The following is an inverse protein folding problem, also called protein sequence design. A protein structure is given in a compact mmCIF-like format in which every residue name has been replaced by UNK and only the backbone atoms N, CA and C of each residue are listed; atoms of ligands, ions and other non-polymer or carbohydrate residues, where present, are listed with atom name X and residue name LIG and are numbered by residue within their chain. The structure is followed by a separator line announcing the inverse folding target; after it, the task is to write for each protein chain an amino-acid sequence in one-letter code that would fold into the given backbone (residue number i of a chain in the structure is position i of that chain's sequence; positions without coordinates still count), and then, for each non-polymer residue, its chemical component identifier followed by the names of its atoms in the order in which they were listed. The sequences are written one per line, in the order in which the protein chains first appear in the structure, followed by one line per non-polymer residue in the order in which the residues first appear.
data_IF_932767927604
#
_entry.id   IF_932767927604
#
_cell.length_a   1.000
_cell.length_b   1.000
_cell.length_c   1.000
_cell.angle_alpha   90.00
_cell.angle_beta   90.00
_cell.angle_gamma   90.00
#
_symmetry.space_group_name_H-M   'P 1'
#
loop_
_entity.id
_entity.type
_entity.pdbx_description
1 polymer ?
#
# COMPACT_ATOMS: atom_id res chain seq x y z
N UNK A 1 -5.78 -16.71 7.27
CA UNK A 1 -5.88 -15.88 7.91
C UNK A 1 -5.38 -16.12 9.53
N UNK A 2 -6.58 -16.55 9.77
CA UNK A 2 -6.65 -17.01 11.26
C UNK A 2 -6.61 -18.74 11.41
N UNK A 3 -6.83 -19.50 9.97
CA UNK A 3 -7.29 -20.93 9.58
C UNK A 3 -5.53 -21.28 9.22
N UNK A 4 -4.18 -20.69 8.93
CA UNK A 4 -2.81 -20.75 8.55
C UNK A 4 -2.57 -20.84 7.19
N UNK A 5 -3.81 -20.80 6.52
CA UNK A 5 -3.71 -20.06 5.02
C UNK A 5 -2.92 -19.10 4.56
N UNK A 6 -2.44 -19.55 3.75
CA UNK A 6 -1.49 -18.15 2.70
C UNK A 6 -2.29 -18.06 2.28
N UNK A 7 -3.18 -16.42 2.47
CA UNK A 7 -4.28 -15.87 1.24
C UNK A 7 -3.74 -14.58 0.47
N UNK A 8 -3.92 -14.58 -0.50
CA UNK A 8 -3.50 -13.62 -1.35
C UNK A 8 -4.92 -12.71 -2.10
N UNK A 9 -4.63 -11.46 -2.07
CA UNK A 9 -6.44 -10.54 -2.96
C UNK A 9 -5.05 -10.61 -4.81
N UNK A 10 -6.05 -10.25 -5.43
CA UNK A 10 -5.70 -10.02 -6.63
C UNK A 10 -6.71 -8.84 -6.97
N UNK A 11 -6.52 -8.18 -8.26
CA UNK A 11 -7.89 -7.30 -9.18
C UNK A 11 -7.69 -8.36 -10.08
N UNK A 12 -9.18 -8.87 -10.65
CA UNK A 12 -9.33 -9.67 -11.43
C UNK A 12 -9.72 -8.64 -12.78
N UNK A 13 -10.64 -7.20 -12.91
CA UNK A 13 -10.80 -6.60 -13.91
C UNK A 13 -10.40 -5.21 -13.52
N UNK A 14 -10.25 -4.80 -15.13
CA UNK A 14 -9.54 -3.24 -14.55
C UNK A 14 -10.26 -2.90 -15.87
N UNK A 15 -11.05 -1.74 -15.84
CA UNK A 15 -11.95 -0.98 -16.67
C UNK A 15 -12.68 -1.73 -17.29
N UNK A 16 -13.31 -2.84 -17.70
CA UNK A 16 -14.76 -3.59 -17.94
C UNK A 16 -15.68 -3.65 -17.45
N UNK A 17 -16.52 -4.25 -18.12
CA UNK A 17 -18.32 -4.26 -17.25
C UNK A 17 -18.38 -5.07 -16.28
N UNK A 18 -17.28 -5.66 -15.50
CA UNK A 18 -17.26 -6.32 -13.90
C UNK A 18 -16.68 -5.43 -13.08
N UNK A 19 -15.56 -4.66 -13.34
CA UNK A 19 -15.14 -3.73 -12.53
C UNK A 19 -14.64 -2.59 -13.72
N UNK A 20 -15.60 -1.98 -13.60
CA UNK A 20 -15.59 -0.40 -14.21
C UNK A 20 -14.68 0.65 -13.99
N UNK A 21 -14.56 0.06 -12.48
CA UNK A 21 -14.35 1.67 -11.10
C UNK A 21 -12.55 0.90 -10.72
N UNK A 22 -12.36 -0.24 -11.44
CA UNK A 22 -10.96 -1.08 -10.95
C UNK A 22 -9.87 0.08 -11.57
N UNK A 23 -8.96 0.36 -10.80
CA UNK A 23 -7.67 0.92 -11.50
C UNK A 23 -6.27 0.02 -11.89
N UNK A 24 -6.39 -1.00 -11.11
CA UNK A 24 -5.36 -2.11 -11.28
C UNK A 24 -4.52 -1.72 -9.92
N UNK A 25 -4.71 -0.85 -8.99
CA UNK A 25 -3.95 -0.58 -7.77
C UNK A 25 -4.12 -1.83 -6.86
N UNK A 26 -2.96 -2.63 -6.32
CA UNK A 26 -3.62 -3.91 -5.63
C UNK A 26 -3.77 -2.96 -3.62
N UNK A 27 -3.37 -1.63 -3.54
CA UNK A 27 -3.91 -1.16 -2.58
C UNK A 27 -5.37 -0.64 -2.28
N UNK A 28 -6.41 -0.31 -3.42
CA UNK A 28 -7.44 -0.62 -3.57
C UNK A 28 -8.46 -1.91 -3.18
N UNK A 29 -7.46 -2.74 -3.71
CA UNK A 29 -8.03 -4.25 -3.56
C UNK A 29 -7.89 -4.44 -2.02
N UNK A 30 -6.89 -4.53 -1.21
CA UNK A 30 -6.21 -4.25 0.34
C UNK A 30 -7.37 -3.54 0.70
N UNK A 31 -7.79 -1.73 0.76
CA UNK A 31 -8.65 -1.03 1.38
C UNK A 31 -9.84 -1.75 1.02
N UNK A 32 -10.73 -2.36 -0.11
CA UNK A 32 -11.76 -3.16 -0.17
C UNK A 32 -12.21 -4.05 0.56
N UNK A 33 -10.84 -4.82 1.03
CA UNK A 33 -10.96 -5.74 1.61
C UNK A 33 -11.24 -5.76 3.14
N UNK A 34 -10.24 -4.36 3.45
CA UNK A 34 -10.84 -4.46 4.81
C UNK A 34 -12.02 -3.65 5.05
N UNK A 35 -12.85 -3.33 4.38
CA UNK A 35 -14.36 -2.29 4.80
C UNK A 35 -15.17 -3.78 3.93
N UNK A 36 -15.18 -4.56 3.45
CA UNK A 36 -16.17 -5.65 3.09
C UNK A 36 -15.84 -6.72 3.92
N UNK A 37 -14.34 -7.27 4.12
CA UNK A 37 -14.36 -8.16 4.86
C UNK A 37 -14.45 -8.41 6.69
N UNK A 38 -15.10 -6.68 6.73
CA UNK A 38 -14.73 -5.98 8.19
C UNK A 38 -13.90 -6.07 9.12
N UNK A 39 -12.67 -6.23 8.08
CA UNK A 39 -11.22 -6.50 8.77
C UNK A 39 -10.49 -5.31 9.55
N UNK A 40 -11.18 -4.51 10.15
CA UNK A 40 -10.67 -3.47 10.91
C UNK A 40 -9.27 -3.23 11.95
N UNK A 41 -9.57 -4.66 12.85
CA UNK A 41 -8.30 -4.65 13.58
C UNK A 41 -7.08 -4.15 13.11
N UNK A 42 -6.10 -3.99 14.17
CA UNK A 42 -4.27 -3.07 13.44
C UNK A 42 -3.62 -4.63 12.91
N UNK A 43 -4.07 -5.54 13.01
CA UNK A 43 -3.75 -7.09 12.71
C UNK A 43 -3.90 -7.29 11.76
N UNK A 44 -5.47 -7.24 11.61
CA UNK A 44 -5.98 -7.45 10.30
C UNK A 44 -5.57 -6.76 9.30
N UNK A 45 -5.74 -5.27 9.46
CA UNK A 45 -5.30 -4.54 8.02
C UNK A 45 -4.37 -5.15 7.36
N UNK A 46 -2.65 -5.25 8.39
CA UNK A 46 -1.80 -5.36 8.20
C UNK A 46 -1.78 -6.96 7.23
N UNK A 47 -2.65 -7.71 7.42
CA UNK A 47 -2.66 -8.94 7.24
C UNK A 47 -3.15 -8.47 5.64
N UNK A 48 -4.06 -7.61 5.33
CA UNK A 48 -4.49 -7.07 4.35
C UNK A 48 -2.95 -6.80 3.69
N UNK A 49 -2.78 -6.09 4.03
CA UNK A 49 -1.44 -5.44 2.99
C UNK A 49 -0.29 -6.44 2.89
N UNK A 50 0.19 -7.30 3.57
CA UNK A 50 0.49 -8.75 3.68
C UNK A 50 -0.02 -9.63 2.35
N UNK A 51 -1.33 -9.60 1.99
CA UNK A 51 -2.38 -10.56 1.20
C UNK A 51 -2.22 -9.73 -0.27
N UNK A 52 -1.79 -8.62 -0.47
CA UNK A 52 -1.47 -7.95 -1.57
C UNK A 52 -0.13 -7.52 -1.69
N UNK A 53 1.25 -8.08 -1.38
CA UNK A 53 2.68 -8.15 -0.81
C UNK A 53 3.49 -9.16 -1.10
N UNK A 54 3.49 -9.60 0.49
CA UNK A 54 3.98 -11.09 0.32
C UNK A 54 3.64 -12.29 0.02
N UNK A 55 2.33 -12.19 0.52
CA UNK A 55 1.46 -13.53 0.43
C UNK A 55 1.23 -13.98 -1.47
N UNK A 56 0.94 -13.24 -1.92
CA UNK A 56 1.14 -13.21 -3.43
C UNK A 56 2.54 -14.09 -3.88
N UNK A 57 3.41 -13.29 -3.15
CA UNK A 57 4.85 -13.42 -3.95
C UNK A 57 5.17 -15.04 -3.48
N UNK A 58 5.06 -15.60 -2.06
CA UNK A 58 4.75 -16.68 -2.04
C UNK A 58 4.11 -17.79 -2.91
N UNK A 59 2.92 -17.44 -2.97
CA UNK A 59 2.03 -17.84 -3.77
C UNK A 59 2.40 -18.60 -5.22
N UNK A 60 2.77 -17.63 -5.98
CA UNK A 60 3.59 -17.51 -7.20
C UNK A 60 4.63 -18.19 -7.33
N UNK A 61 5.62 -18.47 -6.13
CA UNK A 61 6.49 -18.79 -5.89
C UNK A 61 8.03 -17.87 -6.41
N UNK A 62 7.74 -16.42 -6.21
CA UNK A 62 8.45 -15.90 -6.92
C UNK A 62 9.75 -15.39 -5.60
N UNK A 63 11.20 -15.87 -6.65
CA UNK A 63 12.56 -15.73 -6.00
C UNK A 63 13.06 -14.57 -5.57
N UNK A 64 13.84 -14.11 -4.44
CA UNK A 64 14.41 -13.11 -4.39
C UNK A 64 13.31 -11.68 -4.19
N UNK A 65 12.09 -12.34 -3.76
CA UNK A 65 11.25 -10.84 -3.52
C UNK A 65 11.24 -10.55 -2.24
N UNK A 66 11.30 -9.51 -1.79
CA UNK A 66 11.25 -8.77 0.18
C UNK A 66 12.18 -7.74 -0.54
N UNK A 67 12.62 -7.39 1.38
CA UNK A 67 13.11 -6.17 1.33
C UNK A 67 14.69 -6.60 2.02
N UNK A 68 14.87 -7.93 1.69
CA UNK A 68 16.22 -8.36 2.53
C UNK A 68 17.68 -7.97 1.54
N UNK A 69 18.49 -8.15 2.52
CA UNK A 69 20.16 -8.52 1.54
C UNK A 69 19.61 -9.05 0.68
N UNK A 70 20.02 -9.20 -0.67
CA UNK A 70 19.88 -10.29 -1.69
C UNK A 70 18.92 -10.77 -2.74
N UNK A 71 17.86 -10.09 -2.12
CA UNK A 71 16.27 -10.00 -2.47
C UNK A 71 16.66 -9.08 -4.00
N UNK A 72 15.52 -9.05 -4.99
CA UNK A 72 15.89 -8.32 -5.86
C UNK A 72 15.55 -6.94 -5.78
N UNK A 73 15.68 -5.72 -5.99
CA UNK A 73 15.88 -4.59 -5.61
C UNK A 73 14.13 -4.10 -6.29
N UNK A 74 13.12 -4.53 -6.59
CA UNK A 74 11.99 -4.77 -7.09
C UNK A 74 10.95 -3.69 -5.95
N UNK A 75 11.07 -2.50 -5.54
CA UNK A 75 10.26 -1.91 -4.63
C UNK A 75 9.40 -0.59 -5.18
N UNK A 76 8.37 -0.50 -4.50
CA UNK A 76 7.72 0.93 -4.78
C UNK A 76 7.64 1.57 -2.97
N UNK A 77 8.56 2.94 -3.88
CA UNK A 77 8.44 4.00 -2.14
C UNK A 77 6.89 4.62 -1.88
N UNK A 78 6.26 4.41 -1.05
CA UNK A 78 5.08 4.60 -1.02
C UNK A 78 5.32 6.05 0.10
N UNK A 79 4.09 7.52 0.02
CA UNK A 79 4.20 8.76 0.57
C UNK A 79 3.36 8.38 1.93
N UNK A 80 4.09 7.26 2.99
CA UNK A 80 2.94 6.70 4.08
C UNK A 80 4.53 6.09 4.88
N UNK A 81 3.57 6.35 6.41
CA UNK A 81 4.76 6.18 7.39
C UNK A 81 4.74 4.62 7.54
N UNK A 82 3.41 3.93 7.22
CA UNK A 82 3.39 2.15 7.63
C UNK A 82 2.71 1.68 6.81
N UNK A 83 1.93 0.63 6.69
CA UNK A 83 1.45 -0.46 5.71
C UNK A 83 -0.01 0.10 6.17
N UNK A 84 -0.95 0.29 7.53
CA UNK A 84 -2.31 0.68 7.72
C UNK A 84 -1.96 2.38 6.65
N UNK A 85 -1.39 3.47 7.33
CA UNK A 85 -1.25 4.36 6.58
C UNK A 85 -1.36 4.37 4.81
N UNK A 86 -0.51 3.19 4.19
CA UNK A 86 -0.45 3.02 3.19
C UNK A 86 -1.53 2.66 2.52
N UNK A 87 -2.92 1.38 3.59
CA UNK A 87 -4.20 1.43 2.58
C UNK A 87 -5.19 2.35 2.90
N UNK A 88 -4.72 2.99 4.40
CA UNK A 88 -5.64 3.99 4.32
C UNK A 88 -5.62 5.33 3.52
N UNK A 89 -4.36 5.81 2.81
CA UNK A 89 -4.37 6.89 2.39
C UNK A 89 -4.12 6.41 0.81
N UNK A 90 -4.10 5.06 0.17
CA UNK A 90 -3.02 5.29 -1.00
C UNK A 90 -2.56 6.15 -1.85
N UNK A 91 -1.54 6.41 -0.76
CA UNK A 91 -0.98 7.64 -1.29
C UNK A 91 -0.49 7.48 -2.88
N UNK A 92 0.64 8.53 -3.16
CA UNK A 92 1.66 8.82 -4.74
C UNK A 92 3.02 7.79 -4.16
N UNK A 93 2.90 7.47 -5.37
CA UNK A 93 4.18 6.28 -5.55
C UNK A 93 5.64 7.70 -5.78
N UNK A 94 6.16 7.30 -4.64
CA UNK A 94 6.99 8.67 -4.97
C UNK A 94 8.15 7.86 -6.26
N UNK A 95 8.44 6.92 -5.92
CA UNK A 95 9.25 6.13 -7.11
C UNK A 95 8.64 4.43 -7.06
N UNK A 96 9.23 3.93 -8.36
CA UNK A 96 8.76 2.76 -8.53
C UNK A 96 9.99 2.10 -8.98
N UNK A 97 10.75 0.80 -8.44
CA UNK A 97 11.92 0.94 -8.83
C UNK A 97 11.80 -0.78 -9.12
N UNK A 98 12.55 -1.14 -10.09
CA UNK A 98 12.68 -2.39 -10.63
C UNK A 98 13.86 -2.87 -11.20
N UNK A 99 14.96 -3.81 -10.41
CA UNK A 99 15.94 -4.45 -10.36
C UNK A 99 17.18 -3.24 -10.21
N UNK A 100 16.92 -2.28 -8.84
CA UNK A 100 17.37 -1.38 -8.18
C UNK A 100 17.40 -0.44 -9.65
N UNK A 101 16.62 -0.53 -10.81
CA UNK A 101 16.56 0.83 -11.36
C UNK A 101 15.02 1.69 -11.79
N UNK A 102 15.05 3.18 -11.34
CA UNK A 102 14.01 3.96 -10.98
C UNK A 102 13.44 4.00 -12.34
N UNK A 103 11.97 3.04 -12.31
CA UNK A 103 11.19 3.27 -13.78
C UNK A 103 9.81 4.23 -13.91
N UNK A 104 9.60 4.83 -12.82
CA UNK A 104 8.57 5.34 -12.57
C UNK A 104 9.10 6.93 -11.37
N UNK A 105 8.57 7.86 -11.30
CA UNK A 105 8.71 8.67 -9.99
C UNK A 105 7.60 10.03 -10.17
N UNK A 106 6.93 9.84 -8.91
CA UNK A 106 6.01 11.46 -9.26
C UNK A 106 6.62 12.15 -7.69
N UNK A 107 6.00 13.27 -8.16
CA UNK A 107 6.57 14.23 -6.48
C UNK A 107 5.89 13.85 -5.79
N UNK A 108 5.91 14.05 -4.65
CA UNK A 108 5.16 13.89 -3.29
C UNK A 108 4.05 14.73 -3.32
N UNK A 109 2.91 14.55 -2.78
CA UNK A 109 1.53 15.16 -2.85
C UNK A 109 1.65 15.95 -1.36
N UNK A 110 1.53 17.15 -1.47
CA UNK A 110 1.33 18.42 -0.13
C UNK A 110 0.33 19.58 -1.01
N UNK A 111 -0.12 19.11 0.17
CA UNK A 111 -1.69 20.33 0.83
C UNK A 111 -1.24 21.91 0.97
N UNK A 112 -1.31 22.70 0.15
CA UNK A 112 -0.87 24.17 0.91
C UNK A 112 -2.63 24.86 1.56
N UNK A 113 -2.10 24.95 2.21
CA UNK A 113 -3.38 25.99 3.33
C UNK A 113 -3.16 27.52 3.53
N UNK A 114 -3.95 28.23 3.02
CA UNK A 114 -3.84 29.01 2.99
C UNK A 114 -4.70 30.04 4.01
N UNK A 115 -4.63 29.18 5.17
CA UNK A 115 -6.05 30.55 6.32
C UNK A 115 -5.20 30.91 7.94
N UNK A 116 -5.31 32.11 7.72
CA UNK A 116 -4.79 32.88 9.11
C UNK A 116 -4.78 31.92 10.28
N UNK A 117 -3.51 31.77 10.50
CA UNK A 117 -3.36 31.15 12.19
C UNK A 117 -3.34 29.60 12.29
N UNK A 118 -2.83 29.31 10.52
CA UNK A 118 -3.24 27.58 10.43
C UNK A 118 -1.75 27.40 9.53
N UNK A 119 -1.27 26.45 9.88
CA UNK A 119 0.22 25.56 9.25
C UNK A 119 -0.05 26.00 7.87
N UNK A 120 0.85 26.41 7.26
CA UNK A 120 0.80 26.89 5.38
C UNK A 120 1.09 25.30 4.99
N UNK A 121 1.68 24.28 5.01
CA UNK A 121 0.88 23.01 5.00
C UNK A 121 0.68 22.02 5.98
N UNK A 122 -0.33 21.18 4.81
CA UNK A 122 -1.06 19.79 6.32
C UNK A 122 -0.46 18.29 5.47
N UNK A 123 0.32 18.11 6.02
CA UNK A 123 0.74 16.33 5.76
C UNK A 123 0.06 15.18 6.20
N UNK A 124 -0.78 14.74 5.15
CA UNK A 124 -2.09 13.38 5.62
C UNK A 124 -1.43 12.42 6.45
N UNK A 125 -0.16 12.13 6.43
CA UNK A 125 0.48 11.27 7.30
C UNK A 125 0.85 11.61 9.05
N UNK A 126 -0.04 10.55 9.69
CA UNK A 126 0.35 10.51 11.08
C UNK A 126 1.39 11.05 11.93
N UNK A 127 1.47 12.16 12.24
CA UNK A 127 2.67 12.07 13.50
C UNK A 127 3.03 10.78 13.91
N UNK A 128 3.70 9.58 14.33
CA UNK A 128 4.29 9.21 15.02
C UNK A 128 4.22 9.85 16.21
N UNK A 129 3.25 9.62 17.08
CA UNK A 129 3.29 10.41 18.86
C UNK A 129 4.13 8.99 19.18
N UNK A 130 5.29 9.47 20.28
CA UNK A 130 5.96 8.56 21.02
C UNK A 130 4.98 7.76 21.75
N UNK A 131 5.24 6.56 22.20
CA UNK A 131 4.41 5.40 22.96
C UNK A 131 4.97 6.38 24.43
N UNK A 132 3.55 6.85 25.24
CA UNK A 132 2.97 7.05 26.51
C UNK A 132 4.17 6.25 27.34
#
# INVERSE_FOLDING_TARGET
MAAGLNVSFGQDSVMDPVGPMNTGDVLDVAHMAVHAGHLSGRDEIRACFQAVTENPARNLGLEGYGLDVGCNADLVVLQASDPIEAIRLRPTRLHVIRRGKVIAESPPHTAKLDLPGRPASTEFVRSTQPPE
#
